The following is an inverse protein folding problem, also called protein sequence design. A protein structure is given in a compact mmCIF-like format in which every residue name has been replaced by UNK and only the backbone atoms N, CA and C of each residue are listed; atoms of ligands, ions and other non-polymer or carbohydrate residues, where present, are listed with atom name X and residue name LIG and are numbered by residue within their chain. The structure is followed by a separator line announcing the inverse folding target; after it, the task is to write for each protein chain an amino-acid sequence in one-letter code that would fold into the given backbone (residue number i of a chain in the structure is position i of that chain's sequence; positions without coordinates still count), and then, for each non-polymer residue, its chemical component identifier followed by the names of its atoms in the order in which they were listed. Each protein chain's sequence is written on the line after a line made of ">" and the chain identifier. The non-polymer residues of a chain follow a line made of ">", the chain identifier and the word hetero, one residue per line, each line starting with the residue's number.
data_IF_868713776587
#
_entry.id   IF_868713776587
#
_cell.length_a   1.000
_cell.length_b   1.000
_cell.length_c   1.000
_cell.angle_alpha   90.00
_cell.angle_beta   90.00
_cell.angle_gamma   90.00
#
_symmetry.space_group_name_H-M   'P 1'
#
loop_
_entity.id
_entity.type
_entity.pdbx_description
1 polymer ?
#
# COMPACT_ATOMS: atom_id res chain seq x y z
N UNK A 1 6.22 -10.99 -0.79
CA UNK A 1 5.35 -9.60 -1.10
C UNK A 1 6.34 -9.16 -2.30
N UNK A 2 5.18 -9.39 -3.47
CA UNK A 2 5.60 -8.99 -4.81
C UNK A 2 3.92 -8.46 -5.82
N UNK A 3 4.28 -8.03 -6.62
CA UNK A 3 3.51 -7.23 -7.36
C UNK A 3 2.63 -8.41 -7.86
N UNK A 4 1.25 -7.83 -7.91
CA UNK A 4 -0.07 -8.50 -7.93
C UNK A 4 -0.55 -8.57 -6.50
N UNK A 5 0.34 -8.98 -5.81
CA UNK A 5 -0.36 -9.51 -4.28
C UNK A 5 -1.52 -8.77 -3.71
N UNK A 6 -2.08 -8.75 -2.89
CA UNK A 6 -3.33 -8.34 -2.07
C UNK A 6 -2.26 -8.22 -0.44
N UNK A 7 -2.40 -6.93 -0.53
CA UNK A 7 -2.12 -6.48 1.03
C UNK A 7 -3.15 -5.46 1.94
N UNK A 8 -2.75 -4.96 3.18
CA UNK A 8 -3.41 -4.12 3.44
C UNK A 8 -2.37 -2.64 4.17
N UNK A 9 -2.48 -1.79 3.73
CA UNK A 9 -1.92 -0.56 4.08
C UNK A 9 -2.46 0.45 5.56
N UNK A 10 -1.32 0.34 6.12
CA UNK A 10 -1.88 0.32 7.64
C UNK A 10 -2.66 1.74 8.06
N UNK A 11 -3.52 1.97 8.96
CA UNK A 11 -3.86 2.94 8.77
C UNK A 11 -3.65 4.63 9.25
N UNK A 12 -2.24 4.02 9.74
CA UNK A 12 -0.95 5.69 10.00
C UNK A 12 -0.80 5.70 8.72
N UNK A 13 -0.20 5.04 7.82
CA UNK A 13 0.37 5.60 6.15
C UNK A 13 -1.17 6.00 5.68
N UNK A 14 -1.83 5.59 5.65
CA UNK A 14 -3.50 6.08 4.84
C UNK A 14 -3.63 7.20 5.53
N UNK A 15 -3.86 7.81 6.75
CA UNK A 15 -3.83 8.71 6.64
C UNK A 15 -5.51 8.99 7.77
N UNK A 16 -6.53 8.14 7.52
CA UNK A 16 -7.90 8.29 7.77
C UNK A 16 -8.47 7.42 8.49
N UNK A 17 -7.88 6.86 9.77
CA UNK A 17 -7.99 5.56 11.00
C UNK A 17 -8.02 4.76 10.91
N UNK A 18 -8.25 4.33 9.55
CA UNK A 18 -8.52 2.53 9.13
C UNK A 18 -7.45 2.39 7.72
N UNK A 19 -7.40 1.24 7.86
CA UNK A 19 -6.29 0.60 6.83
C UNK A 19 -7.11 0.15 5.76
N UNK A 20 -6.19 0.27 4.55
CA UNK A 20 -6.87 -0.30 2.78
C UNK A 20 -6.25 -1.38 2.48
N UNK A 21 -7.53 -2.11 1.84
CA UNK A 21 -6.91 -2.82 0.91
C UNK A 21 -6.45 -2.71 -0.24
N UNK A 22 -5.07 -3.10 -0.68
CA UNK A 22 -4.93 -2.61 -1.79
C UNK A 22 -3.94 -4.19 -2.28
N UNK A 23 -4.00 -3.71 -4.05
CA UNK A 23 -2.82 -4.52 -4.67
C UNK A 23 -1.34 -3.96 -4.83
N UNK A 24 -0.14 -4.48 -4.67
CA UNK A 24 1.01 -4.22 -5.51
C UNK A 24 1.03 -4.24 -6.83
N UNK A 25 1.52 -2.79 -7.31
CA UNK A 25 1.55 -2.31 -8.33
C UNK A 25 3.18 -2.40 -8.44
N UNK A 26 4.08 -2.56 -8.15
CA UNK A 26 5.56 -2.35 -8.09
C UNK A 26 6.19 -2.07 -6.57
N UNK A 27 6.86 -2.53 -7.10
CA UNK A 27 7.75 -3.04 -5.52
C UNK A 27 9.38 -2.07 -6.09
N UNK A 28 9.75 -1.01 -5.33
CA UNK A 28 11.56 -0.50 -5.75
C UNK A 28 12.23 -0.56 -4.45
N UNK A 29 13.85 -0.71 -4.50
CA UNK A 29 14.29 -0.30 -3.66
C UNK A 29 15.32 0.87 -4.11
N UNK A 30 15.22 1.68 -3.01
CA UNK A 30 15.91 3.37 -3.46
C UNK A 30 16.31 3.63 -1.97
N UNK A 31 17.54 3.85 -1.75
CA UNK A 31 18.72 4.17 -0.65
C UNK A 31 18.40 3.10 0.49
N UNK A 32 18.68 2.36 0.18
CA UNK A 32 18.44 0.84 1.21
C UNK A 32 16.98 1.03 2.11
N UNK A 33 15.54 1.38 1.47
CA UNK A 33 14.15 0.88 1.72
C UNK A 33 13.32 0.42 0.90
N UNK A 34 13.11 -0.38 0.97
CA UNK A 34 11.95 -0.78 -0.11
C UNK A 34 10.31 0.07 -0.09
N UNK A 35 10.36 0.59 -1.35
CA UNK A 35 8.66 1.30 -1.36
C UNK A 35 7.78 0.26 -2.38
N UNK A 36 6.77 0.58 -2.14
CA UNK A 36 5.60 -0.20 -2.76
C UNK A 36 4.48 0.48 -2.81
N UNK A 37 4.52 0.58 -4.08
CA UNK A 37 3.01 1.21 -4.88
C UNK A 37 2.05 0.31 -4.70
N UNK A 38 0.76 1.11 -4.91
CA UNK A 38 -0.42 0.05 -4.46
C UNK A 38 -1.54 0.70 -5.10
N UNK A 39 -2.22 0.07 -5.70
CA UNK A 39 -3.90 0.28 -6.10
C UNK A 39 -4.95 0.22 -5.15
N UNK A 40 -5.90 0.93 -4.42
CA UNK A 40 -6.85 0.47 -3.70
C UNK A 40 -7.46 -0.32 -4.79
N UNK A 41 -7.90 -1.45 -3.82
CA UNK A 41 -9.02 -2.30 -4.63
C UNK A 41 -10.83 -1.52 -4.06
N UNK A 42 -10.56 -0.71 -3.19
CA UNK A 42 -12.04 0.29 -3.05
C UNK A 42 -11.47 1.69 -2.61
N UNK A 43 -11.29 2.48 -4.38
CA UNK A 43 -10.73 3.89 -3.92
C UNK A 43 -11.83 4.89 -3.45
N UNK A 44 -11.48 5.53 -2.53
CA UNK A 44 -12.67 6.67 -1.86
C UNK A 44 -11.99 7.71 -2.90
N UNK A 45 -13.17 9.03 -2.80
CA UNK A 45 -12.45 10.37 -3.34
C UNK A 45 -11.70 10.81 -2.41
N UNK A 46 -11.64 10.48 -0.63
CA UNK A 46 -10.62 11.06 0.06
C UNK A 46 -9.39 10.74 0.01
N UNK A 47 -9.23 9.38 -0.20
CA UNK A 47 -7.75 8.32 -0.07
C UNK A 47 -7.11 8.71 -1.84
N UNK A 48 -8.13 8.81 -2.88
CA UNK A 48 -7.53 8.45 -3.91
C UNK A 48 -7.29 7.14 -4.47
N UNK A 49 -6.55 6.72 -5.47
CA UNK A 49 -6.86 5.65 -5.62
C UNK A 49 -5.63 4.42 -5.48
N UNK A 50 -4.48 4.89 -4.67
CA UNK A 50 -3.28 4.43 -4.52
C UNK A 50 -2.26 5.43 -3.96
N UNK A 51 -1.26 4.98 -3.57
CA UNK A 51 -0.02 5.50 -2.81
C UNK A 51 1.16 4.49 -3.26
N UNK A 52 2.65 4.93 -2.67
CA UNK A 52 3.97 4.40 -2.39
C UNK A 52 3.99 4.62 -1.19
N UNK A 53 3.97 3.60 -0.90
CA UNK A 53 4.44 3.50 0.79
C UNK A 53 6.14 2.45 1.08
N UNK A 54 6.09 2.58 2.28
CA UNK A 54 7.65 1.90 2.81
C UNK A 54 6.74 0.55 3.06
N UNK A 55 7.66 -0.71 2.86
CA UNK A 55 6.76 -1.65 3.57
C UNK A 55 7.04 -1.59 4.51
N UNK A 56 7.17 -0.99 6.12
CA UNK A 56 6.71 -1.56 7.01
C UNK A 56 5.40 -1.04 7.06
N UNK A 57 4.70 -0.28 6.53
CA UNK A 57 2.94 0.26 6.42
C UNK A 57 2.41 -0.72 5.63
N UNK A 58 3.23 -1.89 4.97
CA UNK A 58 2.32 -2.82 4.16
C UNK A 58 2.12 -4.18 4.84
N UNK A 59 1.16 -4.86 5.18
CA UNK A 59 0.56 -6.29 5.86
C UNK A 59 0.30 -7.12 4.57
N UNK A 60 0.67 -8.05 4.42
CA UNK A 60 0.48 -8.65 3.38
C UNK A 60 -0.98 -9.86 3.96
N UNK A 61 -1.81 -9.69 3.08
CA UNK A 61 -3.43 -10.25 3.50
C UNK A 61 -3.35 -11.30 2.48
N UNK A 62 -3.62 -12.70 3.52
CA UNK A 62 -4.13 -13.93 3.20
C UNK A 62 -5.38 -13.86 2.69
#
# INVERSE_FOLDING_TARGET
>A
MKEGDLVMVSAEAVGLGKPMEAIIDKIETFMGQTLVTVTYTQPDALFGFGGCFVDAHITQKK
#
